data_IF_058361636362
#
_entry.id   IF_058361636362
#
_cell.length_a   1.000
_cell.length_b   1.000
_cell.length_c   1.000
_cell.angle_alpha   90.00
_cell.angle_beta   90.00
_cell.angle_gamma   90.00
#
_symmetry.space_group_name_H-M   'P 1'
#
loop_
_entity.id
_entity.type
_entity.pdbx_description
1 polymer ?
#
# COMPACT_ATOMS: atom_id res chain seq x y z
N UNK A 1 -60.95 -16.88 14.25
CA UNK A 1 -60.73 -17.48 15.34
C UNK A 1 -59.80 -16.55 16.52
N UNK A 2 -59.81 -15.91 16.86
CA UNK A 2 -59.81 -16.43 18.48
C UNK A 2 -58.54 -17.40 19.20
N UNK A 3 -57.41 -17.10 19.88
CA UNK A 3 -57.30 -16.18 21.26
C UNK A 3 -55.80 -16.13 21.51
N UNK A 4 -55.89 -14.79 22.14
CA UNK A 4 -55.32 -14.28 23.68
C UNK A 4 -53.74 -14.78 23.70
N UNK A 5 -52.95 -13.20 23.88
CA UNK A 5 -53.33 -12.47 25.01
C UNK A 5 -52.27 -12.81 25.84
N UNK A 6 -51.28 -12.21 26.61
CA UNK A 6 -50.80 -12.07 28.11
C UNK A 6 -49.80 -10.94 28.27
N UNK A 7 -50.66 -9.99 28.92
CA UNK A 7 -50.19 -8.78 29.56
C UNK A 7 -49.65 -8.99 30.83
N UNK A 8 -47.82 -8.81 31.51
CA UNK A 8 -47.46 -8.65 32.32
C UNK A 8 -47.41 -7.08 33.20
N UNK A 9 -48.74 -6.59 34.01
CA UNK A 9 -47.83 -5.76 34.64
C UNK A 9 -47.12 -6.11 35.54
N UNK A 10 -46.49 -4.75 36.25
CA UNK A 10 -46.18 -5.38 37.88
C UNK A 10 -46.12 -3.51 38.05
N UNK A 11 -46.79 -3.20 39.43
CA UNK A 11 -46.49 -1.92 40.17
C UNK A 11 -46.04 -2.25 40.97
N UNK A 12 -45.71 -1.61 41.95
CA UNK A 12 -45.08 -1.28 43.31
C UNK A 12 -43.84 0.04 43.48
N UNK A 13 -44.37 1.04 43.46
CA UNK A 13 -44.68 1.90 44.96
C UNK A 13 -43.28 2.18 45.70
N UNK A 14 -43.23 3.33 45.67
CA UNK A 14 -42.85 4.46 46.85
C UNK A 14 -41.19 3.96 47.67
N UNK A 15 -40.17 4.40 47.24
CA UNK A 15 -39.98 5.75 48.43
C UNK A 15 -39.33 6.76 48.34
N UNK A 16 -39.92 7.86 48.51
CA UNK A 16 -39.32 9.30 48.51
C UNK A 16 -38.10 9.93 49.74
N UNK A 17 -37.03 9.87 48.96
CA UNK A 17 -36.02 10.39 50.02
C UNK A 17 -35.54 11.79 49.33
N UNK A 18 -36.50 13.27 49.60
CA UNK A 18 -36.29 14.26 49.29
C UNK A 18 -34.83 14.70 50.04
N UNK A 19 -33.46 14.76 49.47
CA UNK A 19 -32.15 15.49 49.89
C UNK A 19 -32.00 16.65 49.00
N UNK A 20 -32.43 17.73 50.11
CA UNK A 20 -32.38 19.46 49.24
C UNK A 20 -30.85 19.69 49.71
N UNK A 21 -30.33 19.04 48.54
CA UNK A 21 -28.63 19.25 48.33
C UNK A 21 -28.58 21.19 48.04
N UNK A 22 -28.69 22.05 48.91
CA UNK A 22 -28.73 23.36 48.77
C UNK A 22 -26.92 23.63 48.12
N UNK A 23 -26.84 23.42 46.59
CA UNK A 23 -25.46 24.22 46.16
C UNK A 23 -25.62 25.56 46.56
N UNK A 24 -25.08 25.83 46.66
CA UNK A 24 -24.60 27.56 47.01
C UNK A 24 -23.76 27.53 46.19
N UNK A 25 -24.01 27.77 44.72
CA UNK A 25 -23.45 28.44 43.12
C UNK A 25 -23.19 29.86 44.00
N UNK A 26 -21.65 29.95 43.97
CA UNK A 26 -20.45 31.00 43.84
C UNK A 26 -20.63 31.30 42.41
N UNK A 27 -21.56 32.44 42.31
CA UNK A 27 -21.13 32.72 40.51
C UNK A 27 -19.79 33.50 40.86
N UNK A 28 -19.49 33.19 40.48
CA UNK A 28 -17.94 33.78 40.06
C UNK A 28 -18.35 33.98 38.59
N UNK A 29 -18.28 35.98 38.67
CA UNK A 29 -18.86 36.84 37.73
C UNK A 29 -17.70 36.24 36.48
N UNK A 30 -18.32 35.86 35.33
CA UNK A 30 -17.57 35.77 34.50
C UNK A 30 -17.28 37.48 33.97
N UNK A 31 -16.06 37.76 33.75
CA UNK A 31 -15.73 39.05 33.49
C UNK A 31 -16.73 39.18 32.06
N UNK A 32 -16.98 40.85 31.97
CA UNK A 32 -17.43 40.77 30.28
C UNK A 32 -16.73 40.61 29.56
N UNK A 33 -16.96 39.59 28.37
CA UNK A 33 -16.27 39.71 26.58
C UNK A 33 -15.88 40.74 26.51
N UNK A 34 -14.93 41.35 26.38
CA UNK A 34 -14.58 42.71 26.09
C UNK A 34 -14.60 42.43 24.22
N UNK A 35 -14.88 43.41 23.42
CA UNK A 35 -14.83 43.43 21.98
C UNK A 35 -13.94 42.76 21.37
N UNK A 36 -14.08 42.05 20.88
CA UNK A 36 -12.70 41.54 19.79
C UNK A 36 -11.80 42.80 19.13
N UNK A 37 -11.00 43.11 19.39
CA UNK A 37 -9.68 44.22 18.26
C UNK A 37 -9.92 44.04 17.18
N UNK A 38 -9.64 44.64 16.12
CA UNK A 38 -8.97 44.38 14.75
C UNK A 38 -8.04 43.08 14.90
N UNK A 39 -7.56 41.97 14.79
CA UNK A 39 -6.13 41.13 15.00
C UNK A 39 -7.29 40.01 16.07
N UNK A 40 -8.62 39.50 16.59
CA UNK A 40 -8.89 38.60 17.77
C UNK A 40 -8.76 37.22 16.59
N UNK A 41 -7.58 36.50 17.36
CA UNK A 41 -7.58 35.09 16.54
C UNK A 41 -9.19 34.18 16.96
N UNK A 42 -9.33 34.74 18.14
CA UNK A 42 -11.05 33.96 18.23
C UNK A 42 -12.01 34.21 17.16
N UNK A 43 -11.98 35.09 16.92
CA UNK A 43 -12.76 35.99 15.87
C UNK A 43 -12.65 34.91 14.43
N UNK A 44 -11.02 35.15 13.65
CA UNK A 44 -10.69 34.61 13.02
C UNK A 44 -10.82 32.82 13.27
N UNK A 45 -10.47 32.19 14.21
CA UNK A 45 -10.60 30.92 14.23
C UNK A 45 -12.26 30.49 14.16
N UNK A 46 -12.74 31.27 15.41
CA UNK A 46 -14.46 30.20 14.58
C UNK A 46 -15.15 30.63 13.22
N UNK A 47 -14.16 32.18 12.61
CA UNK A 47 -15.25 32.18 11.20
C UNK A 47 -14.71 31.28 10.19
N UNK A 48 -13.49 31.25 10.05
CA UNK A 48 -12.51 30.15 8.92
C UNK A 48 -12.13 29.05 9.16
N UNK A 49 -11.46 28.55 10.86
CA UNK A 49 -10.68 27.34 11.10
C UNK A 49 -11.86 26.56 11.07
N UNK A 50 -12.97 26.88 12.68
CA UNK A 50 -13.71 26.06 12.74
C UNK A 50 -15.20 25.08 11.80
N UNK A 51 -15.25 25.77 10.68
CA UNK A 51 -16.08 25.39 9.45
C UNK A 51 -15.69 24.38 8.72
N UNK A 52 -14.01 24.32 8.72
CA UNK A 52 -12.70 23.44 8.33
C UNK A 52 -13.23 22.10 9.05
N UNK A 53 -13.13 21.95 10.35
CA UNK A 53 -13.39 21.18 11.46
C UNK A 53 -14.86 20.33 11.49
N UNK A 54 -16.03 21.01 10.89
CA UNK A 54 -17.40 20.32 10.69
C UNK A 54 -17.66 19.88 9.55
N UNK A 55 -16.86 20.45 8.67
CA UNK A 55 -16.71 20.55 7.17
C UNK A 55 -16.93 18.59 6.82
N UNK A 56 -17.69 18.12 5.83
CA UNK A 56 -17.90 16.51 5.54
C UNK A 56 -16.33 16.54 4.29
N UNK A 57 -15.93 17.43 4.28
CA UNK A 57 -15.47 17.87 2.56
C UNK A 57 -14.08 17.17 3.01
N UNK A 58 -13.16 16.36 2.68
CA UNK A 58 -11.63 15.91 2.68
C UNK A 58 -10.94 17.58 2.55
N UNK A 59 -9.83 17.50 3.42
CA UNK A 59 -8.44 18.52 3.73
C UNK A 59 -7.85 18.39 3.20
N UNK A 60 -7.12 18.98 2.87
CA UNK A 60 -4.79 19.49 1.98
C UNK A 60 -4.35 17.88 2.95
N UNK A 61 -4.54 17.64 3.86
CA UNK A 61 -3.76 16.14 4.55
C UNK A 61 -4.08 15.11 3.91
N UNK A 62 -5.20 15.08 3.29
CA UNK A 62 -5.56 13.87 2.28
C UNK A 62 -4.85 14.07 1.04
N UNK A 63 -4.24 14.48 0.69
CA UNK A 63 -3.76 14.84 -0.53
C UNK A 63 -2.21 13.99 -0.32
N UNK A 64 -1.26 13.41 0.80
CA UNK A 64 -0.31 12.92 0.86
C UNK A 64 -0.80 11.22 1.15
N UNK A 65 -1.56 11.63 2.45
CA UNK A 65 -2.20 10.22 3.29
C UNK A 65 -3.95 9.99 2.82
N UNK A 66 -3.38 8.36 2.58
CA UNK A 66 -4.57 7.74 2.16
C UNK A 66 -5.71 7.59 3.11
N UNK A 67 -4.96 7.45 4.12
CA UNK A 67 -6.02 7.50 5.58
C UNK A 67 -5.46 7.75 6.59
N UNK A 68 -5.95 8.26 7.81
CA UNK A 68 -5.41 7.99 9.23
C UNK A 68 -5.02 9.58 9.61
N UNK A 69 -4.78 10.41 8.25
CA UNK A 69 -4.56 11.98 8.57
C UNK A 69 -5.33 12.84 7.96
N UNK A 70 -5.80 13.86 9.01
CA UNK A 70 -6.31 14.86 8.19
C UNK A 70 -6.18 16.31 8.84
N UNK A 71 -6.39 17.30 8.38
CA UNK A 71 -5.98 18.56 9.06
C UNK A 71 -7.00 18.90 10.49
N UNK A 72 -8.34 18.02 10.08
CA UNK A 72 -9.31 18.13 11.67
C UNK A 72 -8.96 17.53 12.83
N UNK A 73 -7.47 16.49 12.64
CA UNK A 73 -7.05 15.70 13.62
C UNK A 73 -6.17 17.11 14.19
N UNK A 74 -5.77 18.42 13.81
CA UNK A 74 -4.85 19.35 14.42
C UNK A 74 -5.78 20.41 15.28
N UNK A 75 -7.07 20.21 15.18
CA UNK A 75 -7.98 21.55 15.84
C UNK A 75 -8.67 20.94 16.99
N UNK A 76 -8.53 22.14 17.76
CA UNK A 76 -9.37 21.33 19.25
C UNK A 76 -10.26 22.95 19.15
N UNK A 77 -11.27 22.37 20.29
CA UNK A 77 -12.98 22.84 20.58
C UNK A 77 -12.36 24.27 20.81
N UNK A 78 -11.10 24.98 20.72
CA UNK A 78 -11.12 26.33 20.71
C UNK A 78 -9.79 27.27 20.34
N UNK A 79 -9.63 28.40 19.85
CA UNK A 79 -8.48 29.08 19.16
C UNK A 79 -7.26 28.78 20.06
N UNK A 80 -7.51 28.93 21.52
CA UNK A 80 -6.19 28.96 22.09
C UNK A 80 -5.58 27.39 22.42
N UNK A 81 -6.60 26.60 22.60
CA UNK A 81 -6.39 25.09 22.79
C UNK A 81 -5.48 24.58 21.04
N UNK A 82 -6.31 24.96 20.20
CA UNK A 82 -5.14 24.55 18.99
C UNK A 82 -4.34 25.45 18.66
N UNK A 83 -3.89 26.81 19.11
CA UNK A 83 -2.59 27.49 19.00
C UNK A 83 -1.41 26.99 19.92
N UNK A 84 -2.14 26.91 20.92
CA UNK A 84 -1.08 25.73 22.34
C UNK A 84 -0.40 24.39 21.76
N UNK A 85 -1.44 23.73 21.29
CA UNK A 85 -1.13 22.50 21.05
C UNK A 85 0.13 22.49 19.84
N UNK A 86 -0.77 23.27 18.31
CA UNK A 86 0.54 23.45 17.27
C UNK A 86 2.03 23.95 17.98
N UNK A 87 1.52 25.21 18.98
CA UNK A 87 2.91 26.03 19.19
C UNK A 87 3.80 24.57 19.94
N UNK A 88 3.05 24.09 21.11
CA UNK A 88 3.99 22.40 21.78
C UNK A 88 4.39 21.52 21.40
N UNK A 89 3.96 21.18 19.87
CA UNK A 89 5.00 20.14 18.95
C UNK A 89 5.68 20.94 18.33
N UNK A 90 5.66 22.25 17.90
CA UNK A 90 6.94 22.61 17.10
C UNK A 90 6.20 22.91 15.31
N UNK A 91 5.15 22.92 15.59
CA UNK A 91 4.16 23.28 13.98
C UNK A 91 4.26 24.78 13.66
N UNK A 92 4.18 25.76 15.07
CA UNK A 92 3.98 26.85 15.04
C UNK A 92 5.74 27.58 14.71
N UNK A 93 6.01 28.37 14.06
CA UNK A 93 6.75 29.28 14.76
C UNK A 93 6.19 30.81 14.89
N UNK A 94 6.79 31.14 16.18
CA UNK A 94 6.16 32.03 17.46
C UNK A 94 6.84 33.95 16.67
N UNK A 95 7.76 33.32 15.74
CA UNK A 95 8.87 35.00 15.51
C UNK A 95 8.39 35.08 14.11
N UNK A 96 8.29 34.07 13.00
CA UNK A 96 7.74 34.00 11.23
C UNK A 96 6.59 33.26 11.21
N UNK A 97 5.30 33.64 11.94
CA UNK A 97 4.17 32.95 11.33
C UNK A 97 3.64 32.11 10.29
N UNK A 98 4.35 32.98 9.26
CA UNK A 98 4.18 32.65 8.16
C UNK A 98 5.16 31.62 7.63
N UNK A 99 6.19 31.09 8.08
CA UNK A 99 6.98 30.12 7.83
C UNK A 99 6.89 28.75 8.89
N UNK A 100 5.49 28.68 9.67
CA UNK A 100 5.44 27.85 10.42
C UNK A 100 4.82 26.46 9.74
N UNK A 101 5.47 25.58 10.47
CA UNK A 101 5.33 24.24 9.53
C UNK A 101 3.87 23.69 9.16
N UNK A 102 3.01 23.75 10.13
CA UNK A 102 1.52 23.66 9.58
C UNK A 102 1.30 24.38 8.30
N UNK A 103 1.85 25.39 8.08
CA UNK A 103 1.87 26.42 6.89
C UNK A 103 1.99 25.04 5.75
N UNK A 104 2.98 25.16 5.79
CA UNK A 104 3.79 24.72 4.99
C UNK A 104 3.48 22.64 4.90
N UNK A 105 3.10 22.05 5.43
CA UNK A 105 2.30 21.06 5.28
C UNK A 105 0.58 21.47 4.67
N UNK A 106 -0.20 22.55 4.81
CA UNK A 106 -1.60 22.51 4.29
C UNK A 106 -0.65 22.96 3.08
N UNK A 107 0.20 23.46 2.50
CA UNK A 107 0.86 23.73 0.88
C UNK A 107 1.05 23.04 0.17
N UNK A 108 1.22 21.25 0.81
CA UNK A 108 1.78 20.50 0.10
C UNK A 108 1.16 19.80 -1.21
N UNK A 109 1.69 19.81 -2.07
CA UNK A 109 1.22 19.12 -3.42
C UNK A 109 0.41 20.31 -4.37
N UNK A 110 1.46 21.60 -4.08
CA UNK A 110 0.66 22.60 -5.34
C UNK A 110 1.43 22.35 -6.28
N UNK A 111 2.94 21.60 -6.49
CA UNK A 111 3.20 20.95 -7.56
C UNK A 111 3.50 19.53 -8.12
N UNK A 112 2.23 18.93 -7.49
CA UNK A 112 2.07 17.38 -8.05
C UNK A 112 1.76 17.38 -9.32
N UNK A 113 2.25 16.70 -10.20
CA UNK A 113 1.43 16.20 -11.87
C UNK A 113 0.70 15.54 -12.13
N UNK A 114 0.20 14.87 -11.28
CA UNK A 114 -0.62 14.17 -10.95
C UNK A 114 -1.89 15.00 -10.19
N UNK A 115 -3.49 14.39 -11.18
CA UNK A 115 -4.72 14.93 -10.49
C UNK A 115 -4.72 14.92 -9.07
N UNK A 116 -4.81 16.35 -8.60
CA UNK A 116 -5.34 16.57 -6.82
C UNK A 116 -6.31 15.84 -6.57
N UNK A 117 -6.33 15.02 -5.50
CA UNK A 117 -7.42 14.38 -4.57
C UNK A 117 -8.52 15.78 -4.36
N UNK A 118 -8.04 16.36 -3.81
CA UNK A 118 -7.81 17.86 -3.08
C UNK A 118 -8.00 19.06 -4.42
N UNK A 119 -8.97 19.81 -4.20
CA UNK A 119 -9.07 20.74 -5.12
C UNK A 119 -8.52 22.11 -4.94
N UNK A 120 -7.33 22.95 -5.90
CA UNK A 120 -6.79 23.93 -5.40
C UNK A 120 -7.02 24.95 -4.50
N UNK A 121 -8.46 24.85 -4.59
CA UNK A 121 -9.10 26.44 -3.75
C UNK A 121 -9.37 26.13 -2.66
N UNK A 122 -9.62 24.74 -2.29
CA UNK A 122 -9.87 23.81 -0.66
C UNK A 122 -8.59 24.31 -0.32
N UNK A 123 -7.53 24.01 -0.50
CA UNK A 123 -6.20 24.56 -0.02
C UNK A 123 -5.54 25.56 0.42
N UNK A 124 -5.92 26.46 -1.05
CA UNK A 124 -5.75 28.03 -0.24
C UNK A 124 -6.91 28.73 0.68
N UNK A 125 -7.71 27.95 0.35
CA UNK A 125 -8.65 28.38 1.31
C UNK A 125 -8.41 27.91 3.10
N UNK A 126 -7.71 26.61 3.02
CA UNK A 126 -7.29 25.95 4.58
C UNK A 126 -5.78 27.10 4.75
N UNK A 127 -5.08 27.34 3.66
CA UNK A 127 -3.81 28.29 4.14
C UNK A 127 -3.82 29.42 4.11
N UNK A 128 -4.86 30.32 3.83
CA UNK A 128 -5.05 31.47 3.99
C UNK A 128 -5.68 32.18 5.53
N UNK A 129 -6.78 30.51 5.78
CA UNK A 129 -7.31 30.91 7.06
C UNK A 129 -6.43 30.30 8.60
N UNK A 130 -5.23 29.61 8.17
CA UNK A 130 -4.62 29.18 8.93
C UNK A 130 -3.84 30.27 8.84
N UNK A 131 -3.41 31.08 7.58
CA UNK A 131 -1.83 32.10 7.96
C UNK A 131 -2.86 33.37 8.62
N UNK A 132 -3.59 33.59 8.44
CA UNK A 132 -4.54 34.96 9.19
C UNK A 132 -4.72 34.51 10.74
N UNK A 133 -5.00 33.77 11.01
CA UNK A 133 -5.48 32.65 12.44
C UNK A 133 -3.80 33.05 13.01
N UNK A 134 -3.21 32.57 12.84
CA UNK A 134 -1.44 32.65 13.12
C UNK A 134 -1.00 33.62 13.45
N UNK A 135 -0.99 34.32 12.32
CA UNK A 135 -0.56 35.76 12.64
C UNK A 135 -0.93 36.36 14.04
N UNK A 136 -2.24 36.37 14.04
CA UNK A 136 -3.12 37.13 15.21
C UNK A 136 -2.58 36.33 16.61
N UNK A 137 -2.65 35.03 16.61
CA UNK A 137 -2.45 34.24 18.06
C UNK A 137 -0.72 34.71 17.71
N UNK A 138 -0.08 34.88 17.28
CA UNK A 138 1.75 34.94 17.40
C UNK A 138 1.90 36.55 17.71
N UNK A 139 1.10 37.34 17.82
CA UNK A 139 1.03 38.93 17.78
C UNK A 139 0.57 38.86 19.41
N UNK A 140 -0.21 38.02 19.62
CA UNK A 140 -0.86 37.83 21.14
C UNK A 140 0.64 37.48 22.14
N UNK A 141 0.82 38.39 23.25
CA UNK A 141 1.92 38.18 24.12
C UNK A 141 1.27 37.16 25.02
N UNK A 142 0.27 37.72 25.57
CA UNK A 142 -0.62 37.07 26.70
C UNK A 142 -0.42 35.46 26.02
N UNK A 143 -1.35 35.13 25.39
CA UNK A 143 -1.28 33.93 24.31
C UNK A 143 0.20 33.11 23.89
N UNK A 144 1.11 33.58 23.95
CA UNK A 144 2.21 32.76 23.31
C UNK A 144 2.80 32.79 24.77
N UNK A 145 3.00 33.19 25.93
CA UNK A 145 3.50 32.97 27.07
C UNK A 145 2.56 31.88 27.70
N UNK A 146 1.67 31.11 27.33
CA UNK A 146 0.51 30.17 28.16
C UNK A 146 1.37 29.18 28.25
N UNK A 147 1.25 28.25 29.34
CA UNK A 147 1.83 27.15 30.02
C UNK A 147 1.60 26.09 28.51
N UNK A 148 2.36 25.05 28.91
CA UNK A 148 2.57 24.29 27.95
C UNK A 148 1.39 23.25 28.04
N UNK A 149 0.67 22.28 27.32
CA UNK A 149 -0.27 21.65 27.26
C UNK A 149 -0.02 19.74 28.04
N UNK A 150 -0.51 19.51 28.77
CA UNK A 150 0.00 18.30 29.10
C UNK A 150 -0.11 17.41 27.28
N UNK A 151 0.55 16.33 27.40
CA UNK A 151 0.54 15.78 26.21
C UNK A 151 -0.64 14.55 25.97
N UNK A 152 -1.69 14.56 26.22
CA UNK A 152 -3.34 13.94 26.00
C UNK A 152 -3.99 15.15 25.32
N UNK A 153 -3.58 16.23 25.61
CA UNK A 153 -4.10 17.48 24.97
C UNK A 153 -3.89 17.72 23.54
N UNK A 154 -2.46 17.90 23.40
CA UNK A 154 -2.13 17.69 22.01
C UNK A 154 -2.94 17.38 20.91
N UNK A 155 -3.11 18.19 20.11
CA UNK A 155 -3.80 17.82 18.95
C UNK A 155 -2.80 17.51 17.63
N UNK A 156 -3.33 15.80 17.51
CA UNK A 156 -2.34 15.14 17.01
C UNK A 156 -3.54 13.78 16.32
N UNK A 157 -3.17 13.58 15.26
CA UNK A 157 -3.63 12.24 14.69
C UNK A 157 -3.48 11.06 15.74
N UNK A 158 -4.81 10.07 15.57
CA UNK A 158 -5.38 9.35 16.60
C UNK A 158 -4.23 7.80 16.11
N UNK A 159 -3.36 7.89 14.99
CA UNK A 159 -2.62 6.93 14.72
C UNK A 159 -1.54 7.25 14.70
N UNK A 160 -0.58 5.48 15.26
CA UNK A 160 1.30 6.02 15.37
C UNK A 160 1.52 6.14 14.15
N UNK A 161 2.56 7.22 14.28
CA UNK A 161 3.45 7.30 12.90
C UNK A 161 3.93 6.25 12.22
N UNK A 162 4.47 5.32 12.37
CA UNK A 162 4.83 4.38 11.46
C UNK A 162 2.86 3.94 10.40
N UNK A 163 1.55 3.80 11.06
CA UNK A 163 0.71 3.98 10.45
C UNK A 163 0.52 4.82 9.55
N UNK A 164 0.52 6.11 9.97
CA UNK A 164 0.84 7.92 8.93
C UNK A 164 1.71 7.45 8.11
N UNK A 165 2.50 6.67 8.31
CA UNK A 165 4.03 6.71 7.52
C UNK A 165 3.30 5.95 6.53
N UNK A 166 3.08 4.50 6.48
CA UNK A 166 2.63 3.61 5.40
C UNK A 166 1.34 4.18 5.07
N UNK A 167 0.58 4.95 5.55
CA UNK A 167 -0.83 4.95 4.51
C UNK A 167 -0.04 6.17 3.89
N UNK A 168 0.94 7.49 3.37
CA UNK A 168 1.29 8.07 2.48
C UNK A 168 1.21 7.28 0.98
N UNK A 169 0.62 8.18 0.11
CA UNK A 169 0.90 8.10 -2.09
C UNK A 169 2.31 7.34 -1.72
N UNK A 170 3.31 8.07 -1.37
CA UNK A 170 4.91 7.50 -1.81
C UNK A 170 5.06 6.10 -1.23
N UNK A 171 4.41 5.70 -0.21
CA UNK A 171 4.84 4.31 0.20
C UNK A 171 3.76 3.28 -0.11
N UNK A 172 2.98 3.97 -0.51
CA UNK A 172 1.87 3.20 -1.14
C UNK A 172 2.30 2.40 -2.74
N UNK A 173 2.96 3.34 -3.54
CA UNK A 173 3.43 3.59 -4.65
C UNK A 173 4.60 2.77 -4.73
N UNK A 174 5.57 2.83 -3.32
CA UNK A 174 6.73 2.03 -3.28
C UNK A 174 6.35 0.64 -3.31
N UNK A 175 5.72 0.48 -2.17
CA UNK A 175 5.12 -1.23 -2.33
C UNK A 175 4.21 -1.76 -3.82
N UNK A 176 3.60 -0.75 -4.71
CA UNK A 176 2.87 -0.69 -5.86
C UNK A 176 4.26 -1.27 -7.01
N UNK A 177 5.70 -0.70 -6.87
CA UNK A 177 6.46 -1.00 -7.19
C UNK A 177 7.28 -2.26 -7.58
N UNK A 178 7.27 -2.71 -5.89
CA UNK A 178 7.85 -3.93 -5.40
C UNK A 178 6.98 -5.55 -6.24
N UNK A 179 5.79 -5.50 -5.31
CA UNK A 179 4.63 -5.91 -5.90
C UNK A 179 3.93 -6.13 -7.40
N UNK A 180 3.90 -5.24 -7.62
CA UNK A 180 2.78 -5.04 -8.95
C UNK A 180 3.36 -4.78 -10.34
N UNK A 181 4.21 -3.82 -9.92
CA UNK A 181 5.23 -3.21 -11.28
C UNK A 181 6.25 -3.99 -11.21
N UNK A 182 6.48 -5.00 -10.22
CA UNK A 182 7.95 -6.14 -10.64
C UNK A 182 7.57 -7.69 -11.73
N UNK A 183 5.77 -7.19 -11.46
CA UNK A 183 5.61 -8.84 -12.34
C UNK A 183 4.67 -8.17 -13.71
N UNK A 184 5.34 -6.75 -13.84
CA UNK A 184 4.56 -6.22 -15.36
C UNK A 184 4.88 -7.12 -16.20
N UNK A 185 5.51 -7.99 -16.33
CA UNK A 185 5.76 -8.25 -18.30
C UNK A 185 5.14 -9.84 -18.48
N UNK A 186 4.61 -10.22 -17.10
CA UNK A 186 3.27 -11.13 -17.10
C UNK A 186 2.12 -10.76 -17.74
N UNK A 187 2.19 -9.56 -18.11
CA UNK A 187 0.77 -8.61 -18.37
C UNK A 187 0.99 -7.84 -19.69
N UNK A 188 2.51 -7.15 -19.73
CA UNK A 188 2.91 -6.27 -20.80
C UNK A 188 2.56 -6.29 -22.24
N UNK A 189 2.64 -7.48 -22.65
CA UNK A 189 2.86 -7.88 -23.90
C UNK A 189 1.09 -7.67 -24.43
N UNK A 190 0.25 -7.65 -23.51
CA UNK A 190 -0.89 -7.46 -23.98
C UNK A 190 -1.48 -5.91 -23.67
N UNK A 191 -0.88 -5.56 -22.41
CA UNK A 191 -1.39 -4.24 -21.36
C UNK A 191 -0.75 -3.12 -21.58
N UNK A 192 0.34 -3.18 -22.28
CA UNK A 192 1.68 -1.79 -22.85
C UNK A 192 1.31 -1.69 -24.40
N UNK A 193 1.00 -0.37 -24.37
CA UNK A 193 0.76 0.54 -25.75
C UNK A 193 1.81 -0.30 -26.81
N UNK A 194 3.36 -0.77 -26.19
CA UNK A 194 4.63 -1.20 -26.93
C UNK A 194 4.84 -2.46 -26.84
N UNK A 195 3.67 -3.08 -26.16
CA UNK A 195 3.50 -4.62 -26.45
C UNK A 195 3.10 -5.39 -27.22
N UNK A 196 3.83 -6.67 -28.03
CA UNK A 196 3.56 -7.22 -29.57
C UNK A 196 2.47 -7.69 -29.65
N UNK A 197 1.14 -8.29 -28.26
CA UNK A 197 0.12 -8.84 -28.46
C UNK A 197 -1.03 -7.48 -28.35
N UNK A 198 -0.43 -6.11 -28.28
CA UNK A 198 -1.23 -5.28 -27.37
C UNK A 198 -1.92 -4.98 -28.51
N UNK A 199 -0.99 -4.69 -30.30
CA UNK A 199 -1.83 -4.27 -31.51
C UNK A 199 -2.78 -5.22 -32.21
N UNK A 200 -2.11 -6.34 -32.04
CA UNK A 200 -3.66 -7.46 -32.56
C UNK A 200 -4.80 -7.34 -31.51
N UNK A 201 -4.83 -7.19 -30.24
CA UNK A 201 -5.98 -6.95 -29.60
C UNK A 201 -6.46 -5.61 -30.22
N UNK A 202 -5.59 -4.75 -30.26
CA UNK A 202 -6.69 -3.29 -30.58
C UNK A 202 -6.85 -3.63 -31.88
N UNK A 203 -6.80 -4.38 -32.76
CA UNK A 203 -7.48 -4.90 -34.02
C UNK A 203 -8.24 -5.10 -33.93
N UNK A 204 -8.70 -6.30 -33.00
CA UNK A 204 -9.43 -7.14 -32.86
C UNK A 204 -11.30 -6.19 -32.27
N UNK A 205 -10.46 -5.70 -30.99
CA UNK A 205 -11.46 -5.31 -30.13
C UNK A 205 -12.17 -3.83 -30.57
N UNK A 206 -11.26 -2.97 -31.60
CA UNK A 206 -11.98 -1.81 -31.57
C UNK A 206 -11.29 -0.52 -30.52
N UNK A 207 -11.45 -1.00 -29.13
CA UNK A 207 -10.72 -0.28 -27.98
C UNK A 207 -9.73 -0.20 -27.12
N UNK A 208 -9.02 0.30 -26.39
CA UNK A 208 -7.59 0.46 -25.94
C UNK A 208 -8.03 0.59 -24.80
N UNK A 209 -9.21 0.47 -23.98
CA UNK A 209 -9.13 0.54 -22.38
C UNK A 209 -8.30 -1.04 -21.99
N UNK A 210 -7.88 -1.74 -22.43
CA UNK A 210 -7.58 -2.80 -21.93
C UNK A 210 -5.94 -2.59 -21.29
N UNK A 211 -4.99 -1.56 -22.37
CA UNK A 211 -4.32 -0.65 -21.98
C UNK A 211 -3.94 -0.25 -20.63
N UNK A 212 -3.82 -0.91 -19.81
CA UNK A 212 -3.64 0.00 -18.20
C UNK A 212 -1.84 -0.11 -17.86
N UNK A 213 -1.00 -0.47 -18.56
CA UNK A 213 0.47 -0.46 -18.23
C UNK A 213 0.58 1.23 -18.68
N UNK A 214 0.99 1.99 -18.06
CA UNK A 214 0.86 2.92 -18.47
C UNK A 214 2.55 3.59 -19.12
N UNK A 215 2.66 4.27 -20.20
CA UNK A 215 4.19 4.56 -20.36
C UNK A 215 5.02 5.81 -19.38
N UNK A 216 4.42 6.35 -19.21
CA UNK A 216 4.90 6.96 -17.95
C UNK A 216 5.11 6.28 -16.83
N UNK A 217 4.76 5.46 -16.59
CA UNK A 217 5.89 4.71 -15.32
C UNK A 217 4.82 3.62 -14.12
N UNK A 218 5.33 3.53 -13.32
CA UNK A 218 4.19 3.01 -12.20
C UNK A 218 3.44 3.71 -11.65
N UNK A 219 3.57 4.92 -11.07
CA UNK A 219 2.02 6.05 -10.64
C UNK A 219 1.48 6.62 -11.33
N UNK A 220 1.33 6.95 -12.66
CA UNK A 220 0.09 6.66 -13.48
C UNK A 220 -0.38 5.31 -13.93
N UNK A 221 0.48 3.98 -13.64
CA UNK A 221 0.18 2.81 -13.96
C UNK A 221 -1.05 2.34 -12.69
N UNK A 222 -0.54 2.78 -11.38
CA UNK A 222 -1.58 2.35 -9.74
C UNK A 222 -2.90 3.32 -10.16
N UNK A 223 -2.49 4.44 -10.09
CA UNK A 223 -3.59 5.78 -10.46
C UNK A 223 -4.62 5.45 -11.69
N UNK A 224 -3.83 4.84 -12.49
CA UNK A 224 -5.38 4.35 -13.88
C UNK A 224 -6.27 3.23 -12.84
N UNK A 225 -5.23 2.13 -12.72
CA UNK A 225 -5.68 0.62 -12.06
C UNK A 225 -6.71 1.18 -11.38
N UNK A 226 -6.33 1.99 -10.16
CA UNK A 226 -7.56 2.67 -9.07
C UNK A 226 -8.88 3.55 -9.88
N UNK A 227 -8.50 4.30 -10.78
CA UNK A 227 -9.39 4.72 -11.24
C UNK A 227 -10.10 3.61 -11.89
N UNK A 228 -10.02 3.29 -12.78
CA UNK A 228 -10.77 1.94 -12.85
C UNK A 228 -11.61 0.95 -12.44
N UNK A 229 -11.44 1.17 -11.06
CA UNK A 229 -11.97 0.23 -9.97
C UNK A 229 -11.40 -1.27 -10.16
N UNK A 230 -10.27 -1.67 -10.40
CA UNK A 230 -9.35 -2.64 -11.08
C UNK A 230 -9.87 -3.47 -9.62
N UNK A 231 -9.77 -2.43 -8.12
CA UNK A 231 -9.18 -3.15 -7.41
C UNK A 231 -10.63 -3.02 -6.18
N UNK A 232 -11.14 -4.42 -5.69
CA UNK A 232 -12.52 -4.20 -4.81
C UNK A 232 -11.57 -4.07 -3.37
N UNK A 233 -11.70 -3.26 -2.60
CA UNK A 233 -11.72 -2.52 -1.25
C UNK A 233 -12.27 -3.31 -0.45
N UNK A 234 -13.66 -3.50 -0.53
CA UNK A 234 -14.24 -4.52 0.17
C UNK A 234 -13.84 -6.37 0.21
N UNK A 235 -13.67 -6.68 -1.16
CA UNK A 235 -13.42 -7.91 -0.99
C UNK A 235 -12.17 -7.97 -1.98
N UNK A 236 -10.42 -8.14 -1.24
CA UNK A 236 -9.31 -7.89 -2.16
C UNK A 236 -9.25 -9.23 -3.14
N UNK A 237 -9.60 -10.57 -2.77
CA UNK A 237 -9.54 -10.94 -3.57
C UNK A 237 -10.23 -11.42 -5.01
N UNK A 238 -11.42 -10.45 -4.66
CA UNK A 238 -12.17 -10.31 -6.17
C UNK A 238 -11.72 -9.47 -7.09
N UNK A 239 -10.79 -8.62 -6.92
CA UNK A 239 -10.55 -7.31 -7.65
C UNK A 239 -9.52 -8.11 -9.13
N UNK A 240 -10.38 -6.92 -9.96
CA UNK A 240 -10.26 -7.43 -11.29
C UNK A 240 -8.49 -7.72 -11.78
N UNK A 241 -7.93 -7.12 -11.05
CA UNK A 241 -6.35 -7.23 -11.15
C UNK A 241 -5.49 -8.51 -10.68
N UNK A 242 -6.59 -9.06 -9.94
CA UNK A 242 -5.93 -10.63 -9.55
C UNK A 242 -7.09 -11.69 -10.24
N UNK A 243 -8.45 -11.47 -10.37
CA UNK A 243 -9.16 -12.78 -10.71
C UNK A 243 -9.45 -12.66 -12.61
N UNK A 244 -8.54 -12.15 -13.25
CA UNK A 244 -8.72 -11.80 -14.76
C UNK A 244 -7.26 -12.52 -15.15
N UNK A 245 -5.84 -12.22 -14.75
CA UNK A 245 -5.01 -13.24 -15.01
C UNK A 245 -5.36 -14.38 -14.65
N UNK A 246 -5.48 -14.67 -13.07
CA UNK A 246 -6.07 -15.70 -12.76
C UNK A 246 -6.81 -16.76 -13.59
N UNK A 247 -7.85 -15.94 -14.74
CA UNK A 247 -8.64 -16.47 -15.36
C UNK A 247 -10.14 -17.01 -14.63
N UNK A 248 -9.98 -16.89 -13.33
CA UNK A 248 -11.12 -16.56 -12.49
C UNK A 248 -12.54 -15.99 -12.91
N UNK A 249 -12.32 -15.08 -13.38
CA UNK A 249 -13.55 -14.67 -14.61
C UNK A 249 -12.24 -14.06 -15.94
N UNK A 250 -13.55 -14.29 -16.87
CA UNK A 250 -12.89 -14.05 -18.77
C UNK A 250 -12.04 -13.46 -18.96
N UNK A 251 -10.88 -13.53 -19.13
CA UNK A 251 -9.86 -12.87 -19.91
C UNK A 251 -9.05 -13.00 -21.03
N UNK A 252 -9.53 -12.15 -21.84
CA UNK A 252 -9.25 -12.66 -23.40
C UNK A 252 -7.05 -12.86 -23.68
N UNK A 253 -6.63 -12.67 -22.73
CA UNK A 253 -5.17 -13.20 -22.93
C UNK A 253 -5.01 -14.26 -22.20
N UNK A 254 -5.67 -15.12 -21.46
CA UNK A 254 -5.96 -16.49 -21.01
C UNK A 254 -5.21 -16.59 -19.74
N UNK A 255 -4.89 -17.50 -19.35
CA UNK A 255 -4.48 -17.52 -17.77
C UNK A 255 -3.18 -17.22 -17.58
N UNK A 256 -2.33 -16.38 -16.67
CA UNK A 256 -1.34 -15.51 -16.77
C UNK A 256 -1.16 -15.46 -15.21
N UNK A 257 -1.81 -15.96 -14.55
CA UNK A 257 -1.21 -16.25 -13.15
C UNK A 257 -2.16 -17.67 -12.34
N UNK A 258 -1.40 -18.24 -11.43
CA UNK A 258 -1.78 -19.84 -10.80
C UNK A 258 -1.60 -18.91 -9.52
N UNK A 259 -2.73 -19.60 -8.59
CA UNK A 259 -3.39 -19.00 -7.07
C UNK A 259 -1.84 -20.03 -6.65
N UNK A 260 -1.30 -18.99 -5.72
CA UNK A 260 -0.23 -19.15 -5.06
C UNK A 260 1.10 -19.59 -5.65
N UNK A 261 1.47 -18.85 -7.07
CA UNK A 261 2.22 -18.61 -7.77
C UNK A 261 3.09 -17.05 -7.20
N UNK A 262 4.33 -16.69 -7.39
CA UNK A 262 4.88 -15.64 -7.11
C UNK A 262 3.92 -14.10 -7.28
N UNK A 263 3.56 -14.19 -8.82
CA UNK A 263 3.18 -13.38 -9.42
C UNK A 263 1.49 -13.23 -8.92
N UNK A 264 0.64 -14.42 -8.60
CA UNK A 264 -0.40 -14.15 -7.59
C UNK A 264 -0.17 -13.60 -6.46
N UNK A 265 0.95 -14.14 -5.62
CA UNK A 265 0.98 -13.52 -4.63
C UNK A 265 1.82 -12.20 -4.28
N UNK A 266 2.65 -11.79 -5.14
CA UNK A 266 2.86 -10.38 -4.95
C UNK A 266 1.55 -9.19 -5.37
N UNK A 267 0.93 -9.52 -6.40
CA UNK A 267 -0.61 -8.94 -6.76
C UNK A 267 -1.24 -8.84 -5.53
N UNK A 268 -1.73 -10.32 -4.88
CA UNK A 268 -2.78 -10.54 -3.77
C UNK A 268 -2.07 -9.30 -2.49
N UNK A 269 -0.95 -9.42 -2.32
CA UNK A 269 -0.25 -9.00 -1.15
C UNK A 269 -0.50 -7.35 -1.18
N UNK A 270 -0.15 -6.68 -2.07
CA UNK A 270 -0.24 -5.30 -2.30
C UNK A 270 -1.91 -4.57 -2.66
N UNK A 271 -3.15 -5.44 -3.04
CA UNK A 271 -4.13 -5.29 -3.05
C UNK A 271 -4.60 -5.53 -1.94
N UNK A 272 -4.55 -6.47 -1.05
CA UNK A 272 -4.97 -6.41 0.24
C UNK A 272 -3.92 -5.35 1.31
N UNK A 273 -3.13 -5.08 0.95
CA UNK A 273 -2.27 -4.14 1.83
C UNK A 273 -3.02 -2.40 1.44
N UNK A 274 -3.35 -2.04 -0.36
CA UNK A 274 -3.96 -1.33 -0.24
C UNK A 274 -5.39 -0.68 0.23
N UNK A 275 -6.19 -1.88 0.38
CA UNK A 275 -7.60 -1.56 0.43
C UNK A 275 -7.70 -1.72 1.75
N UNK A 276 -6.78 -2.69 2.43
CA UNK A 276 -6.76 -2.21 4.31
C UNK A 276 -5.64 -0.74 4.78
N UNK A 277 -5.58 0.00 3.70
CA UNK A 277 -4.77 1.15 3.89
C UNK A 277 -5.97 2.32 4.13
N UNK A 278 -6.26 2.27 2.44
CA UNK A 278 -7.62 3.12 2.56
C UNK A 278 -9.05 3.29 3.02
N UNK A 279 -8.87 1.73 3.17
CA UNK A 279 -10.65 1.82 4.31
C UNK A 279 -9.72 2.30 5.87
N UNK A 280 -8.96 2.61 6.23
CA UNK A 280 -8.25 2.49 7.69
C UNK A 280 -8.23 1.77 8.29
N UNK A 281 -7.77 0.79 8.21
CA UNK A 281 -7.54 -0.64 8.50
C UNK A 281 -6.68 -1.24 9.43
N UNK A 282 -5.78 -0.43 9.88
CA UNK A 282 -4.62 -0.67 10.15
C UNK A 282 -4.59 0.12 11.77
N UNK A 283 -4.74 0.00 12.81
CA UNK A 283 -4.80 0.66 13.87
C UNK A 283 -3.39 0.83 14.67
N UNK A 284 -2.41 -0.01 14.60
CA UNK A 284 -1.12 -0.38 15.37
C UNK A 284 -0.20 -0.34 14.43
N UNK A 285 1.02 -0.05 15.06
CA UNK A 285 2.43 -0.17 13.82
C UNK A 285 2.48 -2.32 13.58
N UNK A 286 2.16 -2.81 14.61
CA UNK A 286 2.35 -4.12 14.64
C UNK A 286 1.36 -5.01 13.76
N UNK A 287 0.28 -4.10 13.43
CA UNK A 287 -1.10 -4.26 12.55
C UNK A 287 -0.41 -4.28 11.07
N UNK A 288 0.46 -3.69 10.45
CA UNK A 288 0.87 -3.45 9.32
C UNK A 288 1.83 -4.70 8.48
N UNK A 289 1.78 -4.52 7.43
CA UNK A 289 2.14 -5.76 6.39
C UNK A 289 3.93 -5.80 6.70
N UNK A 290 4.60 -6.81 6.78
CA UNK A 290 6.32 -6.68 7.08
C UNK A 290 6.54 -6.26 6.04
N UNK A 291 7.72 -5.55 6.47
CA UNK A 291 8.81 -4.91 4.94
C UNK A 291 9.37 -6.00 4.15
N UNK A 292 9.14 -5.66 3.10
CA UNK A 292 9.65 -6.74 1.91
C UNK A 292 11.18 -6.71 2.10
N UNK A 293 11.77 -8.13 2.27
CA UNK A 293 12.92 -8.13 3.08
C UNK A 293 13.87 -8.45 1.50
N UNK A 294 13.37 -8.32 0.27
CA UNK A 294 13.89 -8.83 -1.08
C UNK A 294 13.39 -7.47 -1.94
N UNK A 295 14.22 -7.53 -3.07
CA UNK A 295 13.98 -6.88 -4.38
C UNK A 295 13.45 -7.93 -5.69
N UNK A 296 12.84 -7.86 -6.36
CA UNK A 296 12.30 -9.02 -7.32
C UNK A 296 13.00 -8.25 -8.68
N UNK A 297 13.67 -8.43 -9.60
CA UNK A 297 14.02 -7.83 -10.87
C UNK A 297 13.80 -9.07 -11.79
N UNK A 298 13.06 -9.02 -12.84
CA UNK A 298 12.53 -9.72 -13.90
C UNK A 298 13.72 -9.47 -14.80
N UNK A 299 14.63 -10.92 -15.11
CA UNK A 299 15.06 -10.68 -16.35
C UNK A 299 14.46 -10.82 -17.78
N UNK A 300 15.50 -11.38 -18.59
CA UNK A 300 15.21 -11.62 -20.24
C UNK A 300 15.70 -13.06 -20.23
N UNK A 301 16.29 -13.84 -18.82
CA UNK A 301 16.39 -15.04 -19.13
C UNK A 301 15.85 -16.17 -18.81
N UNK A 302 15.23 -17.21 -20.10
CA UNK A 302 14.54 -18.11 -20.34
C UNK A 302 15.13 -19.37 -19.19
N UNK A 303 14.21 -20.52 -18.27
CA UNK A 303 14.71 -21.26 -17.93
C UNK A 303 13.77 -22.39 -18.31
N UNK A 304 14.40 -23.92 -19.06
CA UNK A 304 13.10 -24.68 -19.53
C UNK A 304 13.95 -26.36 -19.31
N UNK A 305 12.33 -26.72 -18.18
CA UNK A 305 12.74 -28.21 -17.90
C UNK A 305 11.80 -29.09 -19.12
N UNK A 306 12.69 -30.06 -19.19
CA UNK A 306 11.79 -30.97 -20.00
C UNK A 306 11.93 -32.52 -19.49
N UNK A 307 10.71 -33.38 -20.69
CA UNK A 307 10.52 -34.65 -20.11
C UNK A 307 9.96 -35.07 -18.67
N UNK A 308 9.45 -33.84 -17.59
CA UNK A 308 9.08 -33.96 -16.40
C UNK A 308 8.42 -35.28 -16.17
N UNK A 309 8.76 -36.24 -14.67
CA UNK A 309 7.70 -37.43 -14.93
C UNK A 309 5.92 -36.73 -14.67
N UNK A 310 5.22 -37.88 -15.70
CA UNK A 310 4.05 -38.06 -15.77
C UNK A 310 3.15 -36.73 -14.24
N UNK A 311 3.63 -37.80 -13.36
CA UNK A 311 2.86 -37.18 -11.99
C UNK A 311 2.83 -35.45 -11.94
N UNK A 312 3.83 -34.68 -12.64
CA UNK A 312 3.79 -33.17 -12.21
C UNK A 312 3.05 -32.31 -13.39
N UNK A 313 2.58 -32.90 -14.25
CA UNK A 313 1.54 -32.30 -15.11
C UNK A 313 0.51 -31.72 -14.58
N UNK A 314 0.24 -30.21 -14.98
CA UNK A 314 -0.99 -29.10 -14.55
C UNK A 314 -0.48 -28.84 -12.69
N UNK A 315 0.59 -29.13 -12.09
CA UNK A 315 1.43 -28.54 -10.74
C UNK A 315 2.15 -27.58 -11.08
N UNK A 316 1.86 -26.74 -9.50
CA UNK A 316 2.75 -25.71 -9.87
C UNK A 316 4.45 -25.94 -9.28
N UNK A 317 5.49 -25.99 -10.36
CA UNK A 317 6.63 -26.04 -10.18
C UNK A 317 7.22 -25.01 -9.61
N UNK A 318 8.23 -24.83 -8.68
CA UNK A 318 9.03 -23.38 -8.58
C UNK A 318 10.32 -23.84 -8.46
N UNK A 319 11.86 -22.93 -9.02
CA UNK A 319 12.79 -23.38 -9.21
C UNK A 319 13.60 -21.85 -8.69
N UNK A 320 14.46 -22.58 -8.01
CA UNK A 320 15.56 -21.41 -7.55
C UNK A 320 16.23 -22.11 -7.54
N UNK A 321 17.59 -21.08 -7.87
CA UNK A 321 18.70 -20.82 -7.99
C UNK A 321 19.80 -19.78 -7.48
N UNK A 322 20.72 -21.26 -6.91
CA UNK A 322 22.13 -20.55 -5.99
C UNK A 322 22.98 -20.46 -6.64
N UNK A 323 23.98 -19.24 -6.62
CA UNK A 323 24.99 -18.40 -7.47
C UNK A 323 26.39 -19.89 -7.00
N UNK A 324 27.28 -20.12 -7.64
CA UNK A 324 28.68 -21.05 -6.97
C UNK A 324 29.24 -19.50 -6.01
N UNK A 325 29.84 -20.25 -4.57
CA UNK A 325 30.24 -19.07 -3.93
C UNK A 325 31.59 -18.76 -3.88
N UNK A 326 32.54 -19.42 -5.22
CA UNK A 326 33.81 -19.55 -5.39
C UNK A 326 34.36 -19.76 -4.38
N UNK A 327 33.98 -20.48 -3.05
CA UNK A 327 35.32 -21.64 -2.70
C UNK A 327 34.12 -23.56 -2.72
N UNK A 328 33.43 -23.44 -3.66
CA UNK A 328 33.12 -25.03 -3.93
C UNK A 328 31.54 -25.19 -3.21
N UNK A 329 31.35 -24.35 -3.04
CA UNK A 329 29.85 -24.10 -2.24
C UNK A 329 28.90 -23.32 -3.13
N UNK A 330 27.86 -23.04 -2.76
CA UNK A 330 26.77 -22.64 -3.41
C UNK A 330 26.26 -21.27 -2.25
N UNK A 331 25.63 -20.33 -2.75
CA UNK A 331 24.68 -19.18 -1.72
C UNK A 331 24.01 -19.94 -1.06
N UNK A 332 23.67 -19.16 0.52
CA UNK A 332 22.50 -19.85 1.44
C UNK A 332 21.00 -19.85 0.48
N UNK A 333 21.32 -18.17 -0.13
CA UNK A 333 19.77 -17.84 -0.43
C UNK A 333 20.12 -17.63 -1.68
N UNK A 334 18.89 -18.27 -2.67
CA UNK A 334 18.68 -18.40 -3.98
C UNK A 334 18.67 -16.59 -4.71
N UNK A 335 19.59 -16.79 -5.53
CA UNK A 335 19.79 -15.52 -6.31
C UNK A 335 18.99 -14.88 -7.62
N UNK A 336 18.20 -16.35 -7.92
CA UNK A 336 16.84 -16.19 -8.87
C UNK A 336 15.66 -16.87 -8.45
N UNK A 337 14.90 -16.93 -8.91
CA UNK A 337 13.51 -17.64 -9.04
C UNK A 337 12.87 -17.50 -9.99
N UNK A 338 11.66 -19.18 -10.21
CA UNK A 338 10.87 -18.47 -11.02
C UNK A 338 9.46 -19.77 -10.70
N UNK A 339 8.61 -19.51 -10.93
CA UNK A 339 7.37 -20.44 -10.96
C UNK A 339 6.43 -20.22 -11.74
N UNK A 340 5.97 -21.77 -12.59
CA UNK A 340 4.72 -21.83 -13.26
C UNK A 340 4.01 -23.33 -13.05
N UNK A 341 2.98 -23.29 -13.37
CA UNK A 341 2.23 -25.20 -13.24
C UNK A 341 2.94 -25.89 -14.74
N UNK A 342 3.41 -27.00 -14.82
CA UNK A 342 4.15 -27.58 -15.57
C UNK A 342 3.28 -27.88 -16.73
N UNK A 343 3.29 -27.72 -17.76
CA UNK A 343 2.05 -27.88 -19.37
C UNK A 343 2.01 -29.69 -18.99
N UNK A 344 0.75 -30.11 -19.65
CA UNK A 344 0.36 -30.74 -20.17
C UNK A 344 1.24 -31.99 -20.94
N UNK A 345 2.11 -31.74 -21.96
CA UNK A 345 3.66 -32.35 -22.20
C UNK A 345 4.58 -32.44 -21.53
N UNK A 346 4.61 -31.97 -20.27
CA UNK A 346 5.02 -32.06 -19.20
C UNK A 346 6.54 -31.46 -19.69
N UNK A 347 6.60 -30.53 -19.85
CA UNK A 347 7.47 -29.46 -20.08
C UNK A 347 6.78 -28.23 -19.25
N UNK A 348 8.01 -27.47 -18.45
CA UNK A 348 8.05 -26.16 -17.58
C UNK A 348 8.59 -25.38 -18.25
N UNK A 349 8.76 -24.17 -18.46
CA UNK A 349 9.47 -23.06 -18.72
C UNK A 349 8.73 -21.54 -18.72
N UNK A 350 9.49 -21.34 -17.86
CA UNK A 350 9.70 -19.55 -17.78
C UNK A 350 10.97 -18.75 -17.82
N UNK A 351 10.32 -17.42 -17.28
CA UNK A 351 11.25 -16.40 -17.53
C UNK A 351 11.96 -16.33 -15.77
N UNK A 352 13.14 -15.79 -15.80
CA UNK A 352 14.02 -15.92 -14.33
C UNK A 352 13.55 -14.27 -14.22
N UNK A 353 13.10 -14.47 -12.29
CA UNK A 353 13.41 -13.34 -11.89
C UNK A 353 14.57 -13.22 -10.96
N UNK A 354 15.15 -12.36 -10.88
CA UNK A 354 16.55 -12.13 -10.06
C UNK A 354 16.05 -11.82 -8.34
N UNK A 355 16.76 -11.83 -8.18
CA UNK A 355 16.81 -11.44 -5.86
C UNK A 355 17.61 -11.13 -5.74
N UNK A 356 17.44 -9.88 -5.20
CA UNK A 356 18.16 -8.87 -4.25
C UNK A 356 17.85 -8.63 -3.07
N UNK A 357 19.32 -8.55 -1.71
CA UNK A 357 18.63 -8.17 -0.55
C UNK A 357 17.67 -6.53 -0.53
N UNK A 358 16.73 -6.40 -0.25
CA UNK A 358 16.59 -5.21 0.02
C UNK A 358 17.66 -3.74 0.28
N UNK A 359 17.15 -2.74 -0.26
CA UNK A 359 18.24 -1.57 -0.18
C UNK A 359 19.59 -2.37 -0.55
N UNK A 360 20.20 -2.69 -0.95
CA UNK A 360 21.60 -3.65 -1.32
C UNK A 360 21.93 -2.71 -3.06
N UNK A 361 23.25 -2.48 -3.23
CA UNK A 361 23.23 -1.78 -4.39
C UNK A 361 22.74 -2.00 -6.11
N UNK A 362 22.41 -3.34 -5.92
CA UNK A 362 21.89 -4.28 -6.97
C UNK A 362 20.23 -3.56 -7.19
N UNK A 363 19.58 -3.74 -5.75
CA UNK A 363 18.43 -3.39 -5.41
C UNK A 363 18.23 -2.07 -6.24
N UNK A 364 19.22 -1.25 -5.74
CA UNK A 364 18.64 0.47 -5.89
C UNK A 364 19.52 0.86 -7.57
N UNK A 365 20.03 -0.03 -8.24
CA UNK A 365 20.06 -0.38 -9.32
C UNK A 365 18.67 -0.66 -10.10
N UNK A 366 18.39 -1.94 -9.84
CA UNK A 366 17.02 -2.03 -9.88
C UNK A 366 15.60 -0.62 -10.15
N UNK A 367 16.04 -0.06 -8.75
CA UNK A 367 14.74 0.92 -9.06
C UNK A 367 15.53 2.47 -9.74
N UNK A 368 16.62 2.48 -10.02
CA UNK A 368 17.21 3.65 -11.07
C UNK A 368 16.60 3.26 -12.64
N UNK A 369 16.11 1.96 -13.21
CA UNK A 369 15.74 1.65 -14.29
C UNK A 369 16.80 0.52 -14.98
N UNK A 370 18.23 0.23 -14.19
CA UNK A 370 18.82 -0.99 -14.59
C UNK A 370 17.98 -2.15 -14.94
N UNK A 371 18.34 -2.52 -16.12
CA UNK A 371 17.47 -3.82 -16.30
C UNK A 371 18.24 -4.90 -15.61
N UNK A 372 17.74 -6.06 -14.48
CA UNK A 372 17.93 -7.22 -14.50
C UNK A 372 18.61 -8.19 -15.26
N UNK A 373 19.74 -8.50 -14.81
CA UNK A 373 20.35 -10.16 -15.58
C UNK A 373 20.98 -10.91 -14.62
N UNK A 374 21.03 -12.09 -15.45
CA UNK A 374 21.95 -12.89 -14.28
C UNK A 374 23.38 -13.17 -15.16
N UNK A 375 23.97 -13.26 -13.96
CA UNK A 375 25.89 -13.49 -14.39
C UNK A 375 26.16 -14.60 -14.79
N UNK A 376 26.83 -14.77 -16.08
CA UNK A 376 27.28 -16.37 -16.57
C UNK A 376 27.93 -17.19 -15.33
N UNK A 377 27.59 -18.50 -15.03
CA UNK A 377 28.34 -18.97 -14.19
C UNK A 377 27.59 -20.55 -14.09
N UNK A 378 28.14 -20.73 -12.90
CA UNK A 378 27.70 -22.00 -12.49
C UNK A 378 26.67 -21.98 -11.08
N UNK A 379 25.37 -22.42 -11.33
CA UNK A 379 24.11 -22.34 -10.28
C UNK A 379 23.96 -23.79 -9.81
N UNK A 380 23.15 -23.83 -8.44
CA UNK A 380 22.48 -25.55 -8.01
C UNK A 380 21.43 -24.70 -8.19
N UNK A 381 20.49 -25.23 -9.08
CA UNK A 381 19.14 -25.43 -9.65
C UNK A 381 18.26 -26.45 -8.47
N UNK A 382 17.38 -26.06 -7.44
CA UNK A 382 16.30 -26.80 -6.75
C UNK A 382 15.21 -26.56 -7.36
N UNK A 383 14.56 -27.78 -7.38
CA UNK A 383 13.31 -27.92 -8.13
C UNK A 383 12.33 -28.29 -6.80
N UNK A 384 11.09 -27.55 -6.96
CA UNK A 384 10.04 -27.74 -5.99
C UNK A 384 8.73 -28.32 -6.80
N UNK A 385 7.95 -28.53 -6.47
CA UNK A 385 6.66 -29.36 -6.78
C UNK A 385 5.41 -29.27 -5.95
N UNK A 386 3.93 -28.27 -6.39
CA UNK A 386 3.10 -28.23 -5.33
C UNK A 386 2.18 -29.23 -5.20
N UNK A 387 3.04 -30.79 -4.69
CA UNK A 387 2.35 -31.75 -5.20
C UNK A 387 1.07 -32.57 -4.45
N UNK A 388 0.68 -31.75 -3.28
CA UNK A 388 0.10 -31.55 -2.54
C UNK A 388 -1.41 -30.44 -2.93
N UNK A 389 -1.18 -29.74 -3.57
CA UNK A 389 -1.68 -27.96 -3.66
C UNK A 389 -1.97 -27.52 -2.75
N UNK A 390 -0.85 -27.41 -1.61
CA UNK A 390 -0.46 -26.58 -0.69
C UNK A 390 -0.91 -25.38 -1.16
N UNK A 391 -0.43 -24.56 -2.20
CA UNK A 391 -0.24 -23.27 -2.38
C UNK A 391 -1.55 -22.53 -2.85
N UNK A 392 -2.63 -24.10 -3.46
CA UNK A 392 -3.84 -23.67 -3.66
C UNK A 392 -4.72 -23.32 -2.74
N UNK A 393 -4.55 -24.32 -1.36
CA UNK A 393 -5.30 -23.89 0.05
C UNK A 393 -4.51 -23.19 0.70
N UNK A 394 -3.82 -22.34 0.34
CA UNK A 394 -3.01 -21.75 1.22
C UNK A 394 -2.26 -20.60 0.26
N UNK A 395 -2.25 -19.75 -0.25
CA UNK A 395 -1.42 -18.81 -1.20
C UNK A 395 -0.27 -18.35 -0.60
N UNK A 396 -0.62 -17.98 0.52
CA UNK A 396 0.81 -17.37 1.56
C UNK A 396 1.60 -18.61 1.80
N UNK A 397 1.20 -19.89 1.72
CA UNK A 397 2.12 -20.65 1.88
C UNK A 397 3.47 -20.75 0.77
N UNK A 398 4.68 -21.48 1.47
CA UNK A 398 5.72 -21.51 0.52
C UNK A 398 5.88 -22.82 0.11
N UNK A 399 6.51 -23.06 -0.63
CA UNK A 399 7.07 -25.10 -0.95
C UNK A 399 8.74 -24.53 0.12
N UNK A 400 8.77 -25.93 0.37
CA UNK A 400 10.10 -25.74 0.98
C UNK A 400 10.54 -27.47 1.09
N UNK A 401 11.89 -27.56 1.71
CA UNK A 401 12.58 -29.13 1.43
C UNK A 401 11.57 -29.92 1.38
N UNK A 402 10.33 -30.03 2.16
CA UNK A 402 9.55 -31.43 1.48
C UNK A 402 9.14 -31.44 -0.15
N UNK A 403 8.65 -30.45 -0.44
CA UNK A 403 8.16 -30.50 -1.60
C UNK A 403 9.50 -29.95 -2.57
N UNK A 404 10.41 -30.67 -2.31
CA UNK A 404 12.36 -30.19 -3.22
C UNK A 404 11.60 -32.15 -4.09
N UNK A 405 11.46 -32.02 -5.49
CA UNK A 405 11.60 -33.09 -6.19
C UNK A 405 13.36 -33.64 -6.83
N UNK A 406 13.89 -32.44 -6.96
CA UNK A 406 15.76 -32.63 -7.17
C UNK A 406 16.40 -31.48 -7.54
N UNK A 407 17.28 -31.85 -7.43
CA UNK A 407 18.39 -30.21 -7.80
C UNK A 407 19.37 -31.01 -8.96
N UNK A 408 19.66 -30.05 -9.94
CA UNK A 408 20.77 -30.11 -10.47
C UNK A 408 21.89 -29.01 -10.58
N UNK A 409 22.72 -29.32 -11.02
CA UNK A 409 23.79 -27.99 -11.26
C UNK A 409 23.78 -27.81 -12.91
N UNK A 410 23.85 -26.63 -13.45
CA UNK A 410 24.11 -26.14 -14.71
C UNK A 410 24.83 -24.70 -14.53
N UNK A 411 25.55 -24.59 -16.19
CA UNK A 411 26.07 -23.54 -16.47
C UNK A 411 25.90 -23.21 -17.50
N UNK A 412 25.79 -21.91 -17.69
CA UNK A 412 25.02 -21.01 -18.61
C UNK A 412 25.50 -19.91 -18.55
N UNK A 413 25.64 -18.98 -19.59
CA UNK A 413 25.87 -17.62 -20.00
C UNK A 413 24.31 -16.52 -20.53
N UNK A 414 23.02 -17.28 -19.31
CA UNK A 414 21.99 -16.99 -19.69
C UNK A 414 21.24 -15.79 -20.62
N UNK A 415 21.59 -16.36 -21.92
CA UNK A 415 20.91 -15.73 -22.99
C UNK A 415 19.93 -15.17 -23.19
N UNK A 416 19.53 -13.90 -23.34
CA UNK A 416 18.53 -13.59 -23.07
C UNK A 416 17.24 -13.79 -24.65
N UNK A 417 16.30 -14.21 -24.00
CA UNK A 417 14.63 -14.38 -24.80
C UNK A 417 14.11 -15.78 -24.82
N UNK A 418 13.18 -15.69 -25.40
CA UNK A 418 12.63 -17.12 -25.41
C UNK A 418 12.94 -17.89 -26.39
N UNK A 419 14.08 -17.81 -27.17
CA UNK A 419 14.35 -18.65 -28.13
C UNK A 419 15.77 -19.01 -27.55
N UNK A 420 16.21 -18.67 -26.97
CA UNK A 420 17.38 -18.90 -26.15
C UNK A 420 17.43 -19.42 -24.77
N UNK A 421 16.48 -20.21 -24.40
CA UNK A 421 16.29 -21.18 -23.07
C UNK A 421 17.48 -21.82 -22.40
N UNK A 422 18.02 -21.59 -21.30
CA UNK A 422 18.57 -22.83 -20.83
C UNK A 422 17.58 -23.91 -20.21
N UNK A 423 18.25 -25.00 -20.99
CA UNK A 423 17.34 -26.21 -20.69
C UNK A 423 18.24 -27.62 -19.53
N UNK A 424 17.30 -28.02 -19.08
CA UNK A 424 17.21 -28.91 -18.18
C UNK A 424 16.81 -29.93 -18.37
N UNK A 425 17.04 -31.21 -18.78
CA UNK A 425 16.07 -32.77 -19.04
C UNK A 425 15.86 -32.77 -16.46
N UNK A 426 14.93 -32.99 -16.89
CA UNK A 426 14.48 -33.62 -15.33
C UNK A 426 14.93 -34.79 -14.76
N UNK A 427 15.50 -35.69 -15.84
CA UNK A 427 15.78 -37.22 -15.42
C UNK A 427 17.14 -36.56 -14.63
N UNK A 428 17.73 -35.64 -14.95
CA UNK A 428 19.30 -35.15 -14.40
C UNK A 428 18.85 -34.66 -13.14
N UNK A 429 18.17 -34.48 -12.58
CA UNK A 429 17.39 -33.71 -11.14
C UNK A 429 17.63 -35.23 -10.18
N UNK A 430 18.58 -34.90 -8.94
CA UNK A 430 19.09 -35.80 -7.72
C UNK A 430 18.71 -35.14 -6.68
N UNK A 431 17.56 -35.98 -6.39
CA UNK A 431 17.23 -35.86 -4.61
C UNK A 431 18.77 -35.73 -3.77
N UNK A 432 18.33 -34.51 -3.22
CA UNK A 432 19.54 -33.93 -2.05
C UNK A 432 19.71 -35.19 -1.13
N UNK A 433 21.11 -36.05 -1.24
CA UNK A 433 20.96 -37.52 -0.02
C UNK A 433 21.05 -36.68 1.77
#
# INVERSE_FOLDING_TARGET
>A
MKRRSLVILCRLACLTLAHTVVVLAAAAEVPPVQPAGPGDARAVFERRIKPIFSSPKPTSCLECHLAGVDLKNYIRPSSELTFRSLRDQGLVDLDQPDRSRILALISMGDEAKSPSLIRSDVRKAEYEAFAEWLRACCSDQALRATPKLPEKDLARPVRPDGVILHARKDQVLASFEDHVWSQRFRCMSCHSPAGDQATKLTAEQGDQDFLWIRPEGPEATMAYLIAQGMIDIKQPERSLLLTKPANQVKHAGGKKLEVGDQGYKELRTWIEDYARTVSDGYKKDKDLPPTATVALGMTDSWLKITNSPGGWGEKLLQVDLHAADGKGGWSRDPVATSDRVVFANGDWQHVLTRIAPAGSDLAKAWAKGEKPTLEPGKYLARVHIDANKKLQKDWRARLGPDDLVGETVIESSWPAGYGSMTVIQASLLKKSR
#
